data_IF_068255656917
#
_entry.id   IF_068255656917
#
_cell.length_a   1.000
_cell.length_b   1.000
_cell.length_c   1.000
_cell.angle_alpha   90.00
_cell.angle_beta   90.00
_cell.angle_gamma   90.00
#
_symmetry.space_group_name_H-M   'P 1'
#
loop_
_entity.id
_entity.type
_entity.pdbx_description
1 polymer ?
#
# COMPACT_ATOMS: atom_id res chain seq x y z
N UNK A 1 23.59 1.24 -17.94
CA UNK A 1 22.80 1.44 -17.18
C UNK A 1 21.03 0.74 -17.09
N UNK A 2 20.31 1.50 -18.20
CA UNK A 2 18.94 1.72 -18.29
C UNK A 2 18.47 -0.27 -18.77
N UNK A 3 19.52 -0.94 -19.43
CA UNK A 3 19.49 -2.49 -19.59
C UNK A 3 19.13 -3.35 -18.38
N UNK A 4 20.26 -3.01 -17.60
CA UNK A 4 20.54 -3.38 -16.37
C UNK A 4 19.15 -3.24 -15.11
N UNK A 5 18.63 -2.12 -15.15
CA UNK A 5 17.78 -1.85 -14.45
C UNK A 5 16.38 -2.21 -14.64
N UNK A 6 16.16 -2.48 -16.16
CA UNK A 6 14.80 -2.71 -16.96
C UNK A 6 15.03 -4.42 -16.69
N UNK A 7 16.24 -4.78 -16.63
CA UNK A 7 16.09 -6.65 -16.41
C UNK A 7 16.11 -7.09 -15.06
N UNK A 8 16.86 -6.11 -14.36
CA UNK A 8 17.08 -7.09 -12.92
C UNK A 8 16.56 -5.74 -12.07
N UNK A 9 15.25 -4.81 -12.06
CA UNK A 9 14.82 -3.78 -11.37
C UNK A 9 14.11 -4.25 -10.15
N UNK A 10 13.10 -5.32 -10.42
CA UNK A 10 12.46 -6.35 -9.62
C UNK A 10 13.35 -7.19 -8.75
N UNK A 11 14.34 -7.47 -9.05
CA UNK A 11 15.10 -8.80 -8.16
C UNK A 11 16.17 -7.45 -7.14
N UNK A 12 16.41 -6.41 -7.86
CA UNK A 12 16.85 -5.44 -6.83
C UNK A 12 16.24 -4.71 -5.97
N UNK A 13 14.80 -4.59 -6.22
CA UNK A 13 13.94 -3.76 -5.62
C UNK A 13 13.62 -4.88 -4.12
N UNK A 14 13.16 -6.09 -4.77
CA UNK A 14 13.17 -7.46 -4.06
C UNK A 14 14.43 -7.35 -2.57
N UNK A 15 15.72 -7.69 -3.39
CA UNK A 15 17.09 -7.56 -2.79
C UNK A 15 17.19 -6.30 -1.66
N UNK A 16 16.67 -5.07 -1.70
CA UNK A 16 16.79 -4.07 -0.58
C UNK A 16 15.74 -3.96 0.00
N UNK A 17 14.75 -4.70 -0.04
CA UNK A 17 13.69 -4.71 0.74
C UNK A 17 13.93 -5.99 1.85
N UNK A 18 14.93 -7.22 1.05
CA UNK A 18 15.23 -8.06 1.70
C UNK A 18 16.42 -7.75 3.14
N UNK A 19 17.18 -6.87 2.28
CA UNK A 19 18.56 -6.23 3.08
C UNK A 19 17.60 -5.59 4.27
N UNK A 20 16.96 -4.54 3.95
CA UNK A 20 16.55 -3.69 5.01
C UNK A 20 15.50 -4.45 6.54
N UNK A 21 14.77 -5.51 5.40
CA UNK A 21 14.22 -6.47 6.86
C UNK A 21 15.25 -6.59 7.87
N UNK A 22 16.12 -7.69 6.93
CA UNK A 22 17.40 -8.36 7.72
C UNK A 22 17.70 -7.36 8.74
N UNK A 23 18.13 -6.04 8.41
CA UNK A 23 18.62 -5.09 9.50
C UNK A 23 17.96 -4.58 10.70
N UNK A 24 16.50 -4.60 9.85
CA UNK A 24 15.55 -4.05 10.94
C UNK A 24 15.59 -5.09 12.59
N UNK A 25 15.22 -6.23 11.82
CA UNK A 25 15.15 -7.46 12.67
C UNK A 25 16.67 -7.43 13.44
N UNK A 26 17.96 -7.14 12.98
CA UNK A 26 18.98 -7.25 13.39
C UNK A 26 19.24 -6.25 15.03
N UNK A 27 18.46 -5.19 14.06
CA UNK A 27 18.29 -3.74 15.00
C UNK A 27 17.25 -4.38 16.69
N UNK A 28 16.10 -4.80 16.33
CA UNK A 28 15.47 -5.21 17.40
C UNK A 28 15.65 -6.24 18.33
N UNK A 29 16.53 -7.80 17.73
CA UNK A 29 17.00 -8.50 18.73
C UNK A 29 18.37 -8.12 19.27
N UNK A 30 18.88 -6.91 19.05
CA UNK A 30 20.21 -6.61 19.94
C UNK A 30 19.78 -5.72 20.55
N UNK A 31 18.62 -5.30 20.81
CA UNK A 31 18.09 -4.30 21.71
C UNK A 31 17.42 -4.41 23.12
N UNK A 32 18.24 -4.22 24.16
CA UNK A 32 17.99 -5.06 25.57
C UNK A 32 16.90 -5.19 25.85
N UNK A 33 15.95 -4.33 25.42
CA UNK A 33 14.43 -3.88 26.05
C UNK A 33 13.32 -5.00 25.17
N UNK A 34 13.73 -5.40 23.96
CA UNK A 34 13.49 -6.24 23.31
C UNK A 34 12.86 -7.85 24.15
N UNK A 35 13.68 -8.02 25.27
CA UNK A 35 13.43 -9.25 25.86
C UNK A 35 12.34 -8.68 26.99
N UNK A 36 11.51 -7.43 27.26
CA UNK A 36 10.66 -7.46 28.24
C UNK A 36 9.50 -6.83 27.30
N UNK A 37 9.59 -7.11 25.96
CA UNK A 37 8.03 -6.55 24.80
C UNK A 37 7.07 -6.97 25.71
N UNK A 38 6.77 -8.12 25.92
CA UNK A 38 5.65 -8.91 26.24
C UNK A 38 5.31 -8.80 27.66
N UNK A 39 5.72 -8.03 28.54
CA UNK A 39 5.78 -7.76 29.51
C UNK A 39 5.13 -6.22 29.72
N UNK A 40 5.75 -5.49 29.00
CA UNK A 40 5.24 -3.94 28.71
C UNK A 40 3.90 -3.80 28.28
N UNK A 41 3.32 -2.82 29.32
CA UNK A 41 1.89 -2.13 29.04
C UNK A 41 1.80 -1.58 27.63
N UNK A 42 0.29 -1.44 27.01
CA UNK A 42 -0.16 -1.24 26.32
C UNK A 42 0.63 1.02 26.17
N UNK A 43 0.62 1.54 27.20
CA UNK A 43 1.38 2.71 27.01
C UNK A 43 2.49 2.55 26.69
N UNK A 44 3.49 1.70 27.34
CA UNK A 44 4.97 1.34 27.36
C UNK A 44 5.13 1.12 26.07
N UNK A 45 4.32 0.35 25.12
CA UNK A 45 4.95 -0.27 24.06
C UNK A 45 4.78 0.93 22.76
N UNK A 46 3.94 2.24 23.22
CA UNK A 46 4.04 3.61 22.30
C UNK A 46 5.26 4.38 22.35
N UNK A 47 5.74 4.01 23.66
CA UNK A 47 6.88 5.08 24.25
C UNK A 47 8.35 4.64 22.66
N UNK A 48 8.30 3.10 23.27
CA UNK A 48 9.79 2.26 22.61
C UNK A 48 9.71 3.28 21.56
N UNK A 49 11.64 3.40 21.05
CA UNK A 49 12.31 3.62 19.69
C UNK A 49 12.51 2.09 19.24
N UNK A 50 12.34 1.33 19.49
CA UNK A 50 12.66 -0.20 19.17
C UNK A 50 12.50 -0.37 17.55
N UNK A 51 11.38 0.13 17.06
CA UNK A 51 10.80 0.13 16.21
C UNK A 51 11.19 1.40 14.69
N UNK A 52 11.56 2.25 15.59
CA UNK A 52 11.64 3.45 14.89
C UNK A 52 12.56 3.61 13.02
N UNK A 53 13.36 2.96 13.42
CA UNK A 53 13.93 2.49 11.91
C UNK A 53 12.88 2.11 11.14
N UNK A 54 12.44 0.99 11.28
CA UNK A 54 11.82 0.19 10.81
C UNK A 54 10.52 0.82 9.94
N UNK A 55 10.22 2.08 10.63
CA UNK A 55 8.85 2.93 10.45
C UNK A 55 9.06 3.79 9.58
N UNK A 56 10.50 4.88 9.67
CA UNK A 56 11.40 5.80 9.49
C UNK A 56 11.71 5.68 8.18
N UNK A 57 12.26 4.40 7.45
CA UNK A 57 12.69 4.03 6.53
C UNK A 57 11.56 3.17 5.48
N UNK A 58 10.45 2.67 6.14
CA UNK A 58 9.22 2.81 4.89
C UNK A 58 8.78 3.60 4.77
N UNK A 59 8.36 4.98 5.86
CA UNK A 59 7.49 6.10 5.70
C UNK A 59 8.41 6.92 4.68
N UNK A 60 10.13 6.88 4.43
CA UNK A 60 11.20 7.58 3.30
C UNK A 60 10.58 6.64 2.28
N UNK A 61 10.69 5.46 1.95
CA UNK A 61 10.68 4.95 0.49
C UNK A 61 9.00 5.04 0.00
N UNK A 62 8.39 4.90 1.16
CA UNK A 62 6.62 5.17 0.90
C UNK A 62 6.66 6.21 0.10
N UNK A 63 6.92 7.47 1.15
CA UNK A 63 7.19 9.12 0.25
C UNK A 63 7.72 9.15 -0.81
N UNK A 64 9.14 8.74 -0.96
CA UNK A 64 10.00 8.31 -1.99
C UNK A 64 9.55 8.09 -3.52
N UNK A 65 9.26 6.92 -3.42
CA UNK A 65 8.41 6.34 -4.21
C UNK A 65 7.39 7.17 -4.77
N UNK A 66 5.73 7.08 -4.05
CA UNK A 66 4.67 8.19 -4.59
C UNK A 66 5.63 9.18 -5.26
N UNK A 67 6.58 10.04 -5.21
CA UNK A 67 6.79 11.13 -5.20
C UNK A 67 7.64 10.92 -6.92
N UNK A 68 8.73 9.80 -6.76
CA UNK A 68 8.95 9.13 -8.28
C UNK A 68 8.06 8.71 -9.37
N UNK A 69 7.03 8.32 -8.65
CA UNK A 69 5.55 7.73 -9.12
C UNK A 69 5.10 8.53 -9.82
N UNK A 70 5.02 9.55 -9.50
CA UNK A 70 3.71 10.75 -10.06
C UNK A 70 4.97 11.85 -10.46
N UNK A 71 5.87 12.14 -10.61
CA UNK A 71 6.88 12.81 -11.43
C UNK A 71 7.00 12.23 -12.75
N UNK A 72 7.66 10.87 -12.89
CA UNK A 72 8.06 10.22 -13.75
C UNK A 72 6.34 9.76 -14.76
N UNK A 73 5.43 9.69 -13.99
CA UNK A 73 4.18 9.47 -14.78
C UNK A 73 3.61 10.89 -15.20
N UNK A 74 3.69 12.11 -14.48
CA UNK A 74 3.69 13.12 -15.61
C UNK A 74 4.58 13.11 -16.51
N UNK A 75 6.06 13.12 -16.54
CA UNK A 75 6.65 13.34 -17.52
C UNK A 75 6.71 12.66 -18.66
N UNK A 76 5.95 11.12 -18.57
CA UNK A 76 6.39 10.43 -19.36
C UNK A 76 5.13 10.75 -20.35
N UNK A 77 4.06 10.82 -19.33
CA UNK A 77 2.91 11.77 -20.40
C UNK A 77 2.90 12.83 -21.43
N UNK A 78 3.51 13.63 -20.99
CA UNK A 78 4.33 15.16 -21.59
C UNK A 78 5.30 14.61 -22.67
N UNK A 79 6.13 13.77 -22.41
CA UNK A 79 7.33 13.65 -22.91
C UNK A 79 6.64 12.64 -24.15
N UNK A 80 5.71 11.86 -24.05
CA UNK A 80 5.46 10.59 -25.07
C UNK A 80 3.95 10.90 -24.91
N UNK A 81 2.63 11.38 -25.08
CA UNK A 81 1.46 11.13 -25.19
C UNK A 81 0.99 9.91 -25.23
N UNK A 82 1.51 9.63 -26.83
CA UNK A 82 0.93 8.87 -27.80
C UNK A 82 1.47 7.57 -27.05
N UNK A 83 2.78 7.29 -26.47
CA UNK A 83 3.09 5.97 -25.55
C UNK A 83 2.28 6.08 -24.52
N UNK A 84 1.58 6.88 -23.67
CA UNK A 84 1.41 6.98 -22.09
C UNK A 84 -0.20 6.33 -22.30
N UNK A 85 -0.98 6.47 -23.78
CA UNK A 85 -2.57 6.63 -23.70
C UNK A 85 -2.87 5.16 -23.01
N UNK A 86 -2.06 4.09 -22.89
CA UNK A 86 -2.07 2.83 -22.53
C UNK A 86 -2.25 2.84 -20.76
N UNK A 87 -0.89 3.65 -20.42
CA UNK A 87 -1.38 4.02 -19.14
C UNK A 87 -2.44 4.99 -18.37
N UNK A 88 -2.81 5.91 -19.81
CA UNK A 88 -3.83 6.99 -18.82
C UNK A 88 -5.21 5.89 -19.05
N UNK A 89 -5.44 5.12 -19.93
CA UNK A 89 -6.30 3.98 -19.74
C UNK A 89 -6.71 3.44 -18.68
N UNK A 90 -5.90 2.57 -18.34
CA UNK A 90 -5.52 2.09 -17.33
C UNK A 90 -5.70 2.81 -16.00
N UNK A 91 -5.51 4.08 -15.63
CA UNK A 91 -5.39 5.08 -14.82
C UNK A 91 -7.03 5.20 -14.76
N UNK A 92 -7.75 5.65 -16.01
CA UNK A 92 -8.98 5.62 -16.33
C UNK A 92 -10.04 4.68 -15.52
N UNK A 93 -9.56 3.53 -16.07
CA UNK A 93 -10.34 2.71 -15.76
C UNK A 93 -10.42 1.96 -14.20
N UNK A 94 -9.27 2.33 -13.11
CA UNK A 94 -9.31 2.56 -12.26
C UNK A 94 -9.79 3.67 -11.34
N UNK A 95 -9.59 4.67 -12.04
CA UNK A 95 -10.89 5.99 -11.58
C UNK A 95 -12.01 5.43 -11.39
N UNK A 96 -12.34 4.90 -12.76
CA UNK A 96 -13.81 4.34 -12.83
C UNK A 96 -14.74 3.00 -11.43
N UNK A 97 -13.11 2.04 -11.88
CA UNK A 97 -13.91 1.15 -10.32
C UNK A 97 -13.56 2.03 -8.76
N UNK A 98 -13.42 2.84 -8.48
CA UNK A 98 -13.44 3.79 -7.37
C UNK A 98 -14.73 4.43 -7.56
N UNK A 99 -15.05 4.72 -8.40
CA UNK A 99 -16.43 5.47 -8.44
C UNK A 99 -17.33 4.43 -8.47
N UNK A 100 -17.38 3.98 -8.65
CA UNK A 100 -18.38 2.39 -8.93
C UNK A 100 -18.15 2.22 -7.39
N UNK A 101 -16.83 1.28 -6.51
CA UNK A 101 -16.58 1.40 -5.38
C UNK A 101 -17.39 2.11 -4.20
N UNK A 102 -17.34 3.52 -4.36
CA UNK A 102 -17.49 4.76 -3.72
C UNK A 102 -18.81 4.60 -3.87
N UNK A 103 -19.54 4.79 -4.62
CA UNK A 103 -21.24 4.62 -4.72
C UNK A 103 -21.80 3.96 -4.28
N UNK A 104 -21.03 2.64 -4.32
CA UNK A 104 -21.21 1.21 -3.27
C UNK A 104 -21.43 1.41 -1.74
N UNK A 105 -20.26 1.87 -1.34
CA UNK A 105 -19.77 1.86 0.25
C UNK A 105 -20.63 2.64 1.00
N UNK A 106 -20.97 1.59 1.94
CA UNK A 106 -21.94 2.46 3.14
C UNK A 106 -21.07 3.81 3.52
N UNK A 107 -21.68 4.82 4.11
CA UNK A 107 -21.40 5.95 4.33
C UNK A 107 -21.70 5.93 5.83
N UNK A 108 -21.76 4.53 6.76
CA UNK A 108 -22.02 4.28 8.01
C UNK A 108 -21.88 3.28 8.64
N UNK A 109 -21.06 2.95 9.78
CA UNK A 109 -20.35 1.57 10.40
C UNK A 109 -21.53 0.99 10.95
N UNK A 110 -22.33 -0.38 9.88
CA UNK A 110 -23.40 -1.25 10.38
C UNK A 110 -22.67 -2.26 11.24
N UNK A 111 -21.57 -2.43 11.26
CA UNK A 111 -20.86 -4.13 11.63
C UNK A 111 -19.83 -2.96 12.90
N UNK A 112 -20.16 -4.19 14.18
CA UNK A 112 -19.47 -3.74 15.32
C UNK A 112 -17.84 -3.24 15.70
N UNK A 113 -17.27 -4.38 14.46
CA UNK A 113 -16.13 -4.01 14.47
C UNK A 113 -15.44 -3.16 13.54
N UNK A 114 -16.37 -2.61 12.64
CA UNK A 114 -16.09 -0.95 11.91
C UNK A 114 -16.10 0.06 13.10
N UNK A 115 -17.30 0.18 13.78
CA UNK A 115 -17.70 1.08 14.62
C UNK A 115 -16.57 1.13 15.86
N UNK A 116 -16.14 0.07 16.19
CA UNK A 116 -14.77 -0.02 17.07
C UNK A 116 -13.60 0.22 16.81
N UNK A 117 -13.44 0.09 15.27
CA UNK A 117 -12.07 0.65 14.72
C UNK A 117 -12.18 1.92 14.40
N UNK A 118 -13.18 2.86 14.09
CA UNK A 118 -13.55 3.87 13.69
C UNK A 118 -13.46 4.66 15.20
N UNK A 119 -14.25 4.35 16.07
CA UNK A 119 -13.74 5.19 17.79
C UNK A 119 -12.33 4.93 17.80
N UNK A 120 -11.82 3.70 18.01
CA UNK A 120 -10.33 3.79 18.19
C UNK A 120 -9.57 4.92 17.11
N UNK A 121 -9.55 5.17 16.12
CA UNK A 121 -9.10 6.39 14.79
C UNK A 121 -9.30 7.32 15.57
N UNK A 122 -10.96 7.71 16.24
CA UNK A 122 -11.30 8.90 16.19
C UNK A 122 -10.44 9.76 17.49
N UNK A 123 -10.86 8.93 18.48
CA UNK A 123 -9.69 9.03 19.79
C UNK A 123 -8.16 9.25 19.71
N UNK A 124 -7.62 8.27 18.70
CA UNK A 124 -6.10 8.69 18.51
C UNK A 124 -6.14 9.88 17.60
N UNK A 125 -6.61 10.34 17.20
CA UNK A 125 -6.31 11.28 16.26
C UNK A 125 -6.79 12.46 16.40
N UNK A 126 -8.16 12.05 17.59
CA UNK A 126 -9.16 14.11 17.59
C UNK A 126 -9.70 14.60 16.64
N UNK A 127 -10.19 13.28 15.18
CA UNK A 127 -10.49 13.60 14.38
C UNK A 127 -11.79 12.88 13.76
N UNK A 128 -13.34 13.58 13.61
CA UNK A 128 -14.26 12.43 13.23
C UNK A 128 -13.98 12.10 12.19
N UNK A 129 -14.72 10.97 11.56
CA UNK A 129 -14.77 10.32 10.15
C UNK A 129 -15.95 10.98 9.22
N UNK A 130 -16.10 12.02 8.69
CA UNK A 130 -17.51 12.09 7.57
C UNK A 130 -17.82 10.36 7.58
N UNK A 131 -19.19 10.65 6.63
CA UNK A 131 -19.46 9.98 6.13
C UNK A 131 -18.97 9.81 4.64
N UNK A 132 -18.37 10.83 4.09
CA UNK A 132 -17.43 11.14 2.98
C UNK A 132 -15.96 10.12 3.03
N UNK A 133 -15.56 10.61 4.36
CA UNK A 133 -13.97 9.48 4.42
C UNK A 133 -14.46 7.97 4.81
N UNK A 134 -15.73 7.74 4.82
CA UNK A 134 -16.19 6.25 5.52
C UNK A 134 -16.28 5.08 3.90
N UNK A 135 -17.40 6.31 2.62
CA UNK A 135 -17.11 5.66 1.46
C UNK A 135 -15.72 5.58 0.86
N UNK A 136 -15.28 6.64 1.00
CA UNK A 136 -13.60 6.87 0.45
C UNK A 136 -13.37 5.29 0.90
N UNK A 137 -12.73 4.92 2.04
CA UNK A 137 -12.16 3.78 2.83
C UNK A 137 -12.83 3.01 2.45
N UNK A 138 -13.84 2.64 2.14
CA UNK A 138 -14.97 1.08 1.77
C UNK A 138 -14.89 0.98 0.31
N UNK A 139 -14.83 2.44 -0.65
CA UNK A 139 -15.09 2.53 -1.78
C UNK A 139 -13.34 1.83 -2.40
N UNK A 140 -12.23 2.44 -1.87
CA UNK A 140 -10.88 1.87 -2.32
C UNK A 140 -10.89 0.41 -1.51
N UNK A 141 -11.78 0.11 -0.76
CA UNK A 141 -11.06 -1.73 -0.04
C UNK A 141 -11.85 -2.53 -1.66
N UNK A 142 -12.92 -1.91 -1.82
CA UNK A 142 -13.72 -2.82 -2.55
C UNK A 142 -13.61 -2.51 -3.82
N UNK A 143 -12.64 -1.73 -4.23
CA UNK A 143 -11.85 -1.39 -6.04
C UNK A 143 -10.44 -2.46 -5.84
N UNK A 144 -9.72 -2.87 -4.48
CA UNK A 144 -8.60 -3.34 -4.42
C UNK A 144 -9.02 -5.26 -4.17
N UNK A 145 -10.04 -5.34 -3.55
CA UNK A 145 -10.43 -6.72 -3.96
C UNK A 145 -10.94 -6.60 -5.34
N UNK A 146 -12.00 -6.34 -6.06
CA UNK A 146 -12.04 -6.69 -7.79
C UNK A 146 -10.96 -7.01 -8.20
N UNK A 147 -10.05 -5.42 -8.11
CA UNK A 147 -8.15 -5.69 -8.68
C UNK A 147 -7.74 -6.82 -8.66
N UNK A 148 -7.73 -7.60 -6.93
CA UNK A 148 -7.12 -8.75 -6.90
C UNK A 148 -8.15 -10.04 -7.20
N UNK A 149 -9.16 -10.39 -7.64
CA UNK A 149 -10.00 -10.93 -8.39
C UNK A 149 -9.60 -11.10 -10.00
N UNK A 150 -9.95 -10.29 -10.35
CA UNK A 150 -9.23 -9.41 -11.51
C UNK A 150 -7.74 -10.16 -12.18
N UNK A 151 -6.75 -9.90 -11.08
CA UNK A 151 -5.92 -9.93 -11.08
C UNK A 151 -5.71 -11.89 -11.19
N UNK A 152 -6.15 -12.40 -10.29
CA UNK A 152 -6.27 -13.96 -10.18
C UNK A 152 -6.71 -14.75 -11.50
N UNK A 153 -7.80 -13.77 -12.13
CA UNK A 153 -8.58 -14.27 -13.25
C UNK A 153 -7.63 -13.97 -14.57
N UNK A 154 -6.96 -13.36 -14.57
CA UNK A 154 -5.76 -13.36 -15.41
C UNK A 154 -4.38 -13.76 -15.16
N UNK A 155 -4.22 -14.28 -14.38
CA UNK A 155 -3.46 -15.16 -14.16
C UNK A 155 -3.79 -16.56 -14.74
N UNK A 156 -4.61 -16.78 -14.11
CA UNK A 156 -5.20 -18.61 -14.79
C UNK A 156 -5.32 -18.46 -15.90
N UNK A 157 -5.74 -17.31 -16.82
CA UNK A 157 -6.43 -17.30 -18.70
C UNK A 157 -5.14 -17.32 -18.86
N UNK A 158 -3.92 -16.44 -18.31
CA UNK A 158 -3.03 -16.41 -19.06
C UNK A 158 -2.10 -17.54 -19.19
N UNK A 159 -2.21 -18.08 -17.74
CA UNK A 159 -1.49 -19.56 -17.56
C UNK A 159 -1.37 -20.26 -18.29
N UNK A 160 -3.07 -20.42 -18.34
CA UNK A 160 -3.77 -21.74 -19.73
C UNK A 160 -3.28 -21.58 -20.73
N UNK A 161 -3.63 -20.35 -21.44
CA UNK A 161 -3.25 -19.93 -22.53
C UNK A 161 -1.50 -20.44 -23.09
N UNK A 162 -0.67 -19.93 -22.08
CA UNK A 162 0.24 -20.37 -22.46
C UNK A 162 1.22 -21.76 -22.31
N UNK A 163 0.32 -22.96 -21.64
CA UNK A 163 -0.28 -23.93 -22.11
C UNK A 163 0.04 -24.99 -23.53
N UNK A 164 -1.06 -23.76 -24.16
CA UNK A 164 -1.37 -24.01 -25.48
C UNK A 164 -0.83 -23.77 -26.36
N UNK A 165 0.20 -22.44 -26.41
CA UNK A 165 0.92 -22.03 -27.28
C UNK A 165 2.46 -22.27 -26.98
#
# INVERSE_FOLDING_TARGET
MYSFLNKYGQALAFGLGVLITIIFLAMIFTDPETANVDMMSAEEKFETSMFDFGIAVSLFLTVAAAAAMLLFGIFQVISSPKASIKGIIGLGLVAVLMFIGYTMAAGDADHPQIVTAINKFESAQGAELSAGNLKFIGGSIITALVMLAVSFVVLIVFGVRNFFQ
#
